data_IF_646293527801
#
_entry.id   IF_646293527801
#
_cell.length_a   1.000
_cell.length_b   1.000
_cell.length_c   1.000
_cell.angle_alpha   90.00
_cell.angle_beta   90.00
_cell.angle_gamma   90.00
#
_symmetry.space_group_name_H-M   'P 1'
#
loop_
_entity.id
_entity.type
_entity.pdbx_description
1 polymer ?
#
# COMPACT_ATOMS: atom_id res chain seq x y z
N UNK A 1 32.07 -43.64 12.60
CA UNK A 1 32.66 -42.62 11.77
C UNK A 1 31.06 -41.79 11.16
N UNK A 2 31.17 -40.55 11.57
CA UNK A 2 29.94 -39.66 11.64
C UNK A 2 30.36 -39.08 10.14
N UNK A 3 29.10 -39.12 9.34
CA UNK A 3 29.33 -38.72 7.88
C UNK A 3 28.74 -37.25 7.98
N UNK A 4 29.74 -36.11 7.84
CA UNK A 4 28.91 -35.07 7.12
C UNK A 4 28.03 -35.09 6.63
N UNK A 5 26.61 -34.89 6.51
CA UNK A 5 26.18 -34.39 5.65
C UNK A 5 26.35 -32.96 5.18
N UNK A 6 27.14 -32.81 3.91
CA UNK A 6 28.14 -31.85 3.60
C UNK A 6 26.10 -31.35 2.97
N UNK A 7 25.35 -30.51 3.50
CA UNK A 7 24.57 -29.89 3.09
C UNK A 7 24.46 -28.94 1.71
N UNK A 8 25.03 -29.29 0.50
CA UNK A 8 25.15 -28.22 -0.13
C UNK A 8 24.08 -27.10 -0.19
N UNK A 9 24.23 -26.16 0.34
CA UNK A 9 23.31 -24.79 0.31
C UNK A 9 23.37 -24.48 -1.60
N UNK A 10 22.78 -25.25 -2.03
CA UNK A 10 22.32 -24.75 -3.59
C UNK A 10 21.66 -24.10 -3.44
N UNK A 11 21.88 -22.98 -3.37
CA UNK A 11 21.33 -21.25 -3.69
C UNK A 11 21.21 -20.26 -3.09
N UNK A 12 22.90 -19.77 -2.88
CA UNK A 12 23.22 -18.60 -2.84
C UNK A 12 22.52 -18.08 -4.57
N UNK A 13 21.87 -18.20 -4.83
CA UNK A 13 21.28 -17.04 -6.33
C UNK A 13 21.97 -15.67 -5.36
N UNK A 14 22.85 -15.48 -5.91
CA UNK A 14 23.58 -13.93 -5.53
C UNK A 14 22.49 -12.95 -6.67
N UNK A 15 21.43 -12.51 -6.71
CA UNK A 15 20.74 -12.02 -7.95
C UNK A 15 21.70 -10.50 -8.13
N UNK A 16 22.64 -10.09 -7.34
CA UNK A 16 23.50 -8.69 -7.28
C UNK A 16 24.28 -9.05 -8.39
N UNK A 17 24.16 -7.82 -9.32
CA UNK A 17 24.72 -7.47 -10.47
C UNK A 17 26.54 -7.17 -10.21
N UNK A 18 26.59 -6.46 -8.94
CA UNK A 18 27.51 -6.35 -8.11
C UNK A 18 27.37 -6.09 -6.89
N UNK A 19 28.30 -6.20 -5.48
CA UNK A 19 28.14 -6.15 -4.38
C UNK A 19 28.15 -4.81 -3.44
N UNK A 20 28.83 -3.74 -4.10
CA UNK A 20 28.87 -2.50 -3.75
C UNK A 20 28.83 -1.48 -4.61
N UNK A 21 27.98 -0.17 -4.39
CA UNK A 21 26.72 -0.70 -3.49
C UNK A 21 26.44 -0.72 -3.51
N UNK A 22 25.46 -1.79 -2.45
CA UNK A 22 24.67 -1.43 -2.22
C UNK A 22 23.72 -1.46 -0.48
N UNK A 23 22.57 -1.51 -0.52
CA UNK A 23 21.87 -0.61 0.65
C UNK A 23 21.18 -2.22 1.71
N UNK A 24 21.13 -2.75 2.08
CA UNK A 24 19.64 -3.58 2.14
C UNK A 24 18.91 -3.87 3.83
N UNK A 25 18.17 -4.00 4.46
CA UNK A 25 17.13 -4.01 5.50
C UNK A 25 16.32 -5.41 5.66
N UNK A 26 16.48 -5.61 7.36
CA UNK A 26 16.02 -6.75 7.39
C UNK A 26 14.12 -6.52 7.51
N UNK A 27 13.45 -6.99 6.72
CA UNK A 27 11.91 -7.52 7.01
C UNK A 27 11.36 -8.63 7.28
N UNK A 28 10.28 -8.36 7.91
CA UNK A 28 9.12 -9.97 7.74
C UNK A 28 8.62 -9.76 6.27
N UNK A 29 8.36 -11.23 5.69
CA UNK A 29 7.56 -11.29 4.35
C UNK A 29 6.50 -12.17 4.72
N UNK A 30 5.45 -11.25 4.30
CA UNK A 30 4.00 -12.02 4.27
C UNK A 30 3.65 -13.25 3.53
N UNK A 31 3.16 -14.07 3.97
CA UNK A 31 2.52 -15.73 3.51
C UNK A 31 1.61 -16.08 3.24
N UNK A 32 0.70 -14.60 3.07
CA UNK A 32 -0.88 -14.05 2.23
C UNK A 32 -0.33 -14.08 1.01
N UNK A 33 -1.57 -14.80 0.27
CA UNK A 33 -1.10 -14.55 -1.13
C UNK A 33 -0.07 -15.77 -2.02
N UNK A 34 0.33 -16.57 -1.26
CA UNK A 34 1.82 -17.28 -1.44
C UNK A 34 1.22 -18.82 -1.80
N UNK A 35 1.18 -19.09 -2.60
CA UNK A 35 1.04 -20.51 -3.74
C UNK A 35 1.87 -21.44 -3.33
N UNK A 36 1.69 -22.59 -2.55
CA UNK A 36 2.61 -23.40 -2.24
C UNK A 36 2.83 -24.42 -3.59
N UNK A 37 4.14 -24.73 -3.77
CA UNK A 37 4.99 -24.97 -5.14
C UNK A 37 4.42 -26.51 -4.90
N UNK A 38 4.79 -27.11 -5.99
CA UNK A 38 4.52 -28.97 -6.00
C UNK A 38 5.61 -29.93 -4.78
N UNK A 39 6.07 -29.18 -4.52
CA UNK A 39 6.72 -29.98 -3.20
C UNK A 39 6.45 -29.19 -1.64
N UNK A 40 4.93 -28.64 -1.58
CA UNK A 40 4.10 -28.09 -0.89
C UNK A 40 4.94 -26.97 0.20
N UNK A 41 5.58 -26.27 -0.65
CA UNK A 41 6.12 -25.05 0.27
C UNK A 41 5.85 -23.95 -0.35
N UNK A 42 6.04 -23.06 0.50
CA UNK A 42 5.19 -21.26 0.13
C UNK A 42 6.58 -20.58 0.24
N UNK A 43 7.48 -20.46 -1.17
CA UNK A 43 8.90 -19.81 -1.03
C UNK A 43 8.16 -18.48 -1.72
N UNK A 44 8.91 -17.25 -1.28
CA UNK A 44 8.72 -15.99 -2.16
C UNK A 44 10.31 -15.72 -2.89
N UNK A 45 10.77 -15.51 -3.82
CA UNK A 45 11.62 -15.44 -4.61
C UNK A 45 12.49 -14.47 -4.07
N UNK A 46 14.14 -14.77 -4.65
CA UNK A 46 14.77 -13.73 -4.73
C UNK A 46 14.56 -13.27 -5.83
N UNK A 47 14.58 -11.36 -5.96
CA UNK A 47 14.32 -10.49 -7.00
C UNK A 47 12.40 -9.80 -6.49
N UNK A 48 12.29 -10.71 -5.96
CA UNK A 48 10.23 -10.78 -5.74
C UNK A 48 10.50 -8.91 -5.43
N UNK A 49 10.08 -7.92 -5.88
CA UNK A 49 9.18 -6.62 -5.66
C UNK A 49 8.39 -6.63 -4.22
N UNK A 50 9.03 -5.87 -3.17
CA UNK A 50 8.39 -6.20 -1.91
C UNK A 50 7.58 -4.92 -1.87
N UNK A 51 6.57 -4.86 -1.11
CA UNK A 51 5.35 -3.80 -0.53
C UNK A 51 5.25 -3.65 0.74
N UNK A 52 5.29 -2.54 1.00
CA UNK A 52 5.56 -2.50 2.47
C UNK A 52 6.09 -0.62 3.34
N UNK A 53 5.67 -0.42 4.19
CA UNK A 53 6.60 0.70 4.70
C UNK A 53 8.00 0.59 5.59
N UNK A 54 9.26 1.74 5.06
CA UNK A 54 9.93 0.89 5.42
C UNK A 54 10.10 1.58 6.93
N UNK A 55 9.18 2.84 7.09
CA UNK A 55 9.09 3.39 8.57
C UNK A 55 8.62 2.61 9.40
N UNK A 56 7.84 1.55 9.21
CA UNK A 56 7.24 0.60 10.16
C UNK A 56 7.51 -1.23 9.45
N UNK A 57 8.45 -1.33 9.76
CA UNK A 57 9.17 -2.54 9.55
C UNK A 57 8.63 -3.73 10.13
N UNK A 58 7.82 -3.86 11.29
CA UNK A 58 7.25 -4.55 11.76
C UNK A 58 5.65 -5.26 11.31
N UNK A 59 5.43 -4.45 10.76
CA UNK A 59 4.19 -4.76 9.64
C UNK A 59 4.84 -5.98 8.52
N UNK A 60 4.29 -6.73 8.63
CA UNK A 60 5.36 -7.63 7.03
C UNK A 60 5.24 -7.17 5.85
N UNK A 61 5.41 -7.38 4.85
CA UNK A 61 6.07 -6.69 3.72
C UNK A 61 5.39 -7.71 2.43
N UNK A 62 4.78 -7.63 1.82
CA UNK A 62 3.61 -8.14 0.81
C UNK A 62 4.63 -8.39 -0.71
N UNK A 63 3.90 -8.92 -1.37
CA UNK A 63 4.78 -9.62 -2.82
C UNK A 63 3.93 -8.75 -4.28
N UNK A 64 2.55 -7.94 -3.51
CA UNK A 64 1.52 -7.18 -4.10
C UNK A 64 1.01 -6.40 -3.62
N UNK A 65 1.28 -5.04 -4.59
CA UNK A 65 0.66 -3.66 -4.40
C UNK A 65 -0.45 -3.87 -3.20
N UNK A 66 -0.68 -3.30 -2.22
CA UNK A 66 -1.90 -2.99 -1.53
C UNK A 66 -2.79 -1.78 -1.52
N UNK A 67 -3.82 -2.26 -1.90
CA UNK A 67 -4.96 -1.17 -1.83
C UNK A 67 -5.68 -0.91 -0.61
N UNK A 68 -5.58 0.20 -0.29
CA UNK A 68 -6.53 1.01 0.66
C UNK A 68 -7.15 1.82 0.40
N UNK A 69 -8.87 1.57 0.54
CA UNK A 69 -9.92 2.37 0.07
C UNK A 69 -9.86 3.53 0.56
N UNK A 70 -10.50 4.52 0.31
CA UNK A 70 -10.40 5.88 1.51
C UNK A 70 -11.70 5.70 2.43
N UNK A 71 -11.31 6.37 3.44
CA UNK A 71 -12.60 6.30 4.28
C UNK A 71 -12.96 7.65 4.34
N UNK A 72 -14.57 7.67 4.63
CA UNK A 72 -15.25 9.01 5.24
C UNK A 72 -16.16 8.47 6.43
N UNK A 73 -16.14 9.11 7.71
CA UNK A 73 -17.12 9.67 8.71
C UNK A 73 -17.70 10.93 8.57
N UNK A 74 -19.23 10.91 8.82
CA UNK A 74 -19.99 12.28 9.23
C UNK A 74 -20.42 12.58 10.17
N UNK A 75 -20.50 13.27 10.65
CA UNK A 75 -21.17 13.43 11.83
C UNK A 75 -21.52 14.90 12.14
N UNK A 76 -22.79 15.37 12.25
CA UNK A 76 -23.75 16.45 12.77
C UNK A 76 -24.01 16.81 13.87
N UNK A 77 -24.01 18.29 13.61
CA UNK A 77 -24.32 19.04 14.64
C UNK A 77 -25.48 20.36 14.38
N UNK A 78 -26.30 20.30 15.07
CA UNK A 78 -27.87 20.93 14.71
C UNK A 78 -28.83 20.98 15.19
N UNK A 79 -29.73 20.90 14.85
CA UNK A 79 -31.41 21.29 15.29
C UNK A 79 -32.15 20.68 14.18
N UNK A 80 -31.99 20.86 13.06
CA UNK A 80 -32.92 20.31 11.87
C UNK A 80 -32.06 19.10 10.94
N UNK A 81 -30.94 18.79 11.50
CA UNK A 81 -30.64 17.21 10.85
C UNK A 81 -30.22 16.47 11.83
N UNK A 82 -30.58 15.30 11.35
CA UNK A 82 -30.49 13.96 12.62
C UNK A 82 -29.72 13.06 12.41
N UNK A 83 -29.45 13.08 11.10
CA UNK A 83 -27.90 12.04 10.24
C UNK A 83 -27.31 12.19 9.19
N UNK A 84 -26.43 11.87 8.69
CA UNK A 84 -25.76 12.44 7.71
C UNK A 84 -24.94 10.79 7.07
N UNK A 85 -25.03 10.46 6.35
CA UNK A 85 -24.15 9.63 5.82
C UNK A 85 -23.29 10.03 4.45
N UNK A 86 -22.33 9.43 4.09
CA UNK A 86 -20.88 9.99 3.05
C UNK A 86 -20.18 8.85 2.33
N UNK A 87 -20.12 8.93 1.45
CA UNK A 87 -19.59 7.96 0.49
C UNK A 87 -18.38 7.77 -0.01
N UNK A 88 -17.79 7.34 0.76
CA UNK A 88 -16.62 7.79 0.95
C UNK A 88 -15.33 7.57 -0.78
N UNK A 89 -15.90 7.23 -1.53
CA UNK A 89 -15.00 6.90 -2.76
C UNK A 89 -15.83 7.87 -3.43
N UNK A 90 -16.90 9.07 -3.65
CA UNK A 90 -17.61 9.88 -4.14
C UNK A 90 -16.76 11.36 -3.25
N UNK A 91 -16.58 11.02 -2.26
CA UNK A 91 -16.32 12.32 -1.55
C UNK A 91 -14.56 12.06 -1.91
N UNK A 92 -13.81 11.14 -1.91
CA UNK A 92 -12.67 11.12 -2.48
C UNK A 92 -12.67 12.43 -3.95
N UNK A 93 -13.50 11.97 -4.80
CA UNK A 93 -13.31 12.60 -6.07
C UNK A 93 -13.22 14.16 -5.63
N UNK A 94 -14.18 14.85 -5.04
CA UNK A 94 -15.17 16.09 -4.74
C UNK A 94 -14.27 16.44 -4.12
N UNK A 95 -12.95 16.68 -3.21
CA UNK A 95 -11.80 16.93 -2.42
C UNK A 95 -10.61 16.55 -3.40
N UNK A 96 -10.39 15.90 -4.26
CA UNK A 96 -9.39 15.74 -5.16
C UNK A 96 -8.59 14.59 -4.35
N UNK A 97 -8.86 13.38 -3.61
CA UNK A 97 -7.99 12.33 -2.19
C UNK A 97 -7.44 13.46 -1.45
N UNK A 98 -7.58 14.45 -0.70
CA UNK A 98 -7.26 15.36 0.30
C UNK A 98 -7.68 14.52 1.33
N UNK A 99 -7.08 14.36 2.49
CA UNK A 99 -7.40 13.78 3.55
C UNK A 99 -7.42 15.19 4.32
N UNK A 100 -8.31 14.90 5.54
CA UNK A 100 -8.55 16.33 6.41
C UNK A 100 -9.95 16.35 6.80
N UNK A 101 -10.17 17.31 7.90
CA UNK A 101 -11.35 17.17 7.87
C UNK A 101 -12.50 18.27 7.44
N UNK A 102 -13.57 18.23 6.98
CA UNK A 102 -14.39 19.16 6.35
C UNK A 102 -15.77 19.41 7.10
N UNK A 103 -16.01 21.01 6.99
CA UNK A 103 -16.99 21.26 7.50
C UNK A 103 -18.13 22.11 6.41
N UNK A 104 -19.20 21.34 6.57
CA UNK A 104 -20.28 21.84 5.82
C UNK A 104 -21.31 21.98 6.33
N UNK A 105 -21.50 23.99 6.57
CA UNK A 105 -22.41 24.67 7.75
C UNK A 105 -23.83 24.96 6.47
N UNK A 106 -24.71 24.88 6.87
CA UNK A 106 -26.59 24.91 6.37
C UNK A 106 -26.39 26.94 6.19
N UNK A 107 -26.66 27.18 5.55
CA UNK A 107 -27.44 28.83 5.39
C UNK A 107 -28.51 29.25 5.14
N UNK A 108 -29.36 29.24 5.91
CA UNK A 108 -31.02 29.91 5.71
C UNK A 108 -30.99 30.66 4.35
N UNK A 109 -30.34 31.54 4.63
CA UNK A 109 -30.69 32.62 4.20
C UNK A 109 -30.30 32.76 2.19
N UNK A 110 -29.62 31.91 2.02
CA UNK A 110 -29.61 30.88 0.49
C UNK A 110 -30.00 29.84 0.41
N UNK A 111 -30.57 29.14 0.85
CA UNK A 111 -30.66 27.95 1.26
C UNK A 111 -30.27 26.84 0.62
N UNK A 112 -28.97 26.74 1.00
CA UNK A 112 -27.73 26.14 0.46
C UNK A 112 -26.81 25.99 1.90
N UNK A 113 -25.84 24.45 1.40
CA UNK A 113 -24.59 24.40 2.01
C UNK A 113 -23.49 24.50 1.93
N UNK A 114 -22.70 25.32 2.77
CA UNK A 114 -21.36 26.25 2.29
C UNK A 114 -20.13 25.42 2.74
N UNK A 115 -19.16 25.03 2.29
CA UNK A 115 -17.60 24.71 2.51
C UNK A 115 -17.07 25.46 2.98
N UNK A 116 -16.48 26.14 3.66
CA UNK A 116 -16.20 27.49 3.82
C UNK A 116 -16.67 28.72 3.44
N UNK A 117 -16.48 29.39 2.56
CA UNK A 117 -17.39 30.61 1.74
C UNK A 117 -17.91 29.90 0.51
N UNK A 118 -17.55 28.90 -0.06
CA UNK A 118 -18.33 28.46 -1.10
C UNK A 118 -19.88 27.65 -1.39
N UNK A 119 -20.94 28.01 -2.35
CA UNK A 119 -21.74 27.35 -1.85
C UNK A 119 -21.68 25.86 -2.42
N UNK A 120 -22.19 24.80 -1.89
CA UNK A 120 -22.02 23.60 -2.30
C UNK A 120 -23.30 22.64 -2.69
N UNK A 121 -23.23 22.04 -3.18
CA UNK A 121 -24.61 20.53 -3.17
C UNK A 121 -23.68 19.27 -2.51
N UNK A 122 -24.28 18.95 -1.44
CA UNK A 122 -24.00 17.75 -0.36
C UNK A 122 -23.68 16.14 -1.28
N UNK A 123 -24.80 16.31 -2.29
CA UNK A 123 -24.80 14.91 -3.42
C UNK A 123 -23.55 15.21 -4.10
N UNK A 124 -22.73 16.21 -4.91
CA UNK A 124 -21.85 16.31 -5.54
C UNK A 124 -20.53 15.95 -4.14
N UNK A 125 -20.71 16.05 -3.03
CA UNK A 125 -19.79 15.22 -2.25
C UNK A 125 -19.73 13.75 -1.36
N UNK A 126 -21.43 13.35 -2.10
CA UNK A 126 -21.61 11.61 -1.78
C UNK A 126 -22.53 11.69 -0.24
N UNK A 127 -22.74 12.95 0.32
CA UNK A 127 -23.51 12.88 1.79
C UNK A 127 -24.97 13.46 1.68
N UNK A 128 -25.11 12.60 2.46
CA UNK A 128 -26.94 12.44 1.89
C UNK A 128 -27.32 12.43 3.75
N UNK A 129 -28.13 13.84 4.13
CA UNK A 129 -28.15 14.22 5.28
C UNK A 129 -30.09 13.96 4.95
N UNK A 130 -30.33 13.62 6.56
CA UNK A 130 -31.73 13.51 6.70
C UNK A 130 -32.09 14.04 8.10
N UNK A 131 -33.39 14.51 7.51
CA UNK A 131 -34.03 15.93 8.21
C UNK A 131 -34.12 17.00 7.47
N UNK A 132 -34.54 17.99 8.44
CA UNK A 132 -34.72 19.37 7.72
C UNK A 132 -33.63 20.82 8.08
N UNK A 133 -32.72 20.90 7.03
CA UNK A 133 -31.31 21.79 7.72
C UNK A 133 -31.87 23.14 8.05
N UNK A 134 -31.66 23.25 9.13
CA UNK A 134 -31.73 24.60 9.77
C UNK A 134 -30.31 25.64 9.55
N UNK A 135 -30.48 26.87 9.90
CA UNK A 135 -29.92 27.81 9.84
C UNK A 135 -28.65 27.76 10.83
N UNK A 136 -27.03 27.48 10.18
CA UNK A 136 -26.20 27.05 11.53
C UNK A 136 -26.43 25.32 11.27
N UNK A 137 -26.81 24.37 10.98
CA UNK A 137 -26.61 23.18 11.03
C UNK A 137 -25.15 22.72 10.40
N UNK A 138 -24.72 21.76 11.07
CA UNK A 138 -22.78 21.41 10.36
C UNK A 138 -22.87 20.08 10.16
N UNK A 139 -22.24 19.36 9.41
CA UNK A 139 -21.87 17.81 9.11
C UNK A 139 -20.49 18.22 8.92
N UNK A 140 -20.13 17.54 9.96
CA UNK A 140 -18.10 17.45 9.61
C UNK A 140 -18.22 16.06 9.08
N UNK A 141 -17.26 16.12 8.17
CA UNK A 141 -17.00 14.91 7.71
C UNK A 141 -15.24 14.52 7.59
N UNK A 142 -15.01 13.94 8.35
CA UNK A 142 -13.27 13.19 8.76
C UNK A 142 -12.98 12.55 7.43
N UNK A 143 -12.45 12.87 6.74
CA UNK A 143 -11.85 11.58 5.51
C UNK A 143 -10.47 11.38 5.47
N UNK A 144 -10.47 10.60 5.35
CA UNK A 144 -8.57 9.67 5.23
C UNK A 144 -9.06 8.70 3.24
N UNK A 145 -7.48 9.84 2.93
CA UNK A 145 -7.49 9.22 1.10
C UNK A 145 -7.29 7.56 1.60
N UNK A 146 -7.55 7.23 0.07
CA UNK A 146 -7.30 5.79 0.28
C UNK A 146 -6.04 5.65 -0.16
N UNK A 147 -5.25 4.65 -0.33
CA UNK A 147 -3.62 5.08 -1.58
C UNK A 147 -3.39 3.67 -1.99
N UNK A 148 -2.29 2.95 -2.84
CA UNK A 148 -2.13 1.74 -3.44
C UNK A 148 -0.46 2.20 -3.18
N UNK A 149 0.11 1.16 -2.42
CA UNK A 149 1.36 1.06 -2.04
C UNK A 149 2.35 0.83 -3.53
N UNK A 150 3.78 1.30 -3.44
CA UNK A 150 4.51 1.12 -5.25
C UNK A 150 5.51 0.15 -4.06
N UNK A 151 6.28 -0.66 -4.63
CA UNK A 151 7.47 -1.13 -4.18
C UNK A 151 8.44 -0.61 -3.61
N UNK A 152 9.28 -0.74 -3.03
CA UNK A 152 10.04 -0.25 -2.15
C UNK A 152 11.41 -0.65 -2.17
N UNK A 153 11.48 -1.93 -2.71
CA UNK A 153 12.82 -2.73 -2.93
C UNK A 153 12.75 -4.08 -3.34
N UNK A 154 13.53 -5.29 -3.54
CA UNK A 154 13.75 -6.46 -4.05
C UNK A 154 13.77 -7.45 -2.97
N UNK A 155 13.22 -8.20 -3.05
CA UNK A 155 13.74 -9.38 -1.93
C UNK A 155 15.52 -9.73 -2.54
N UNK A 156 16.39 -9.79 -1.22
CA UNK A 156 17.75 -10.65 -2.00
C UNK A 156 18.23 -11.73 -1.67
N UNK A 157 17.13 -12.35 -1.01
CA UNK A 157 17.23 -13.71 -1.01
C UNK A 157 15.94 -14.71 -1.24
N UNK A 158 16.35 -16.06 -1.28
CA UNK A 158 14.56 -16.72 -1.56
C UNK A 158 14.14 -16.53 0.03
N UNK A 159 12.87 -16.72 0.73
CA UNK A 159 12.17 -17.10 2.18
C UNK A 159 11.08 -18.02 1.52
N UNK A 160 11.55 -18.93 2.83
CA UNK A 160 10.36 -19.72 3.23
C UNK A 160 9.42 -19.25 4.18
N UNK A 161 7.77 -19.26 3.20
CA UNK A 161 6.63 -18.84 4.49
C UNK A 161 5.80 -19.45 4.59
N UNK A 162 6.03 -20.93 4.37
CA UNK A 162 5.57 -22.19 4.74
C UNK A 162 4.32 -22.43 6.06
N UNK A 163 5.37 -22.00 7.24
CA UNK A 163 4.91 -21.72 8.58
C UNK A 163 4.55 -20.64 9.41
N UNK A 164 4.24 -19.83 7.92
CA UNK A 164 3.54 -18.14 8.34
C UNK A 164 5.15 -17.55 7.71
N UNK A 165 4.38 -16.26 8.50
CA UNK A 165 5.41 -14.80 8.19
C UNK A 165 7.31 -15.76 8.65
N UNK A 166 8.05 -15.03 7.40
CA UNK A 166 9.37 -14.99 8.13
C UNK A 166 10.36 -13.72 7.90
N UNK A 167 11.71 -14.19 8.44
CA UNK A 167 12.56 -12.91 8.01
C UNK A 167 13.09 -12.89 6.69
N UNK A 168 13.20 -11.85 5.72
CA UNK A 168 13.70 -12.02 4.67
C UNK A 168 14.81 -10.13 4.64
N UNK A 169 15.66 -10.18 3.66
CA UNK A 169 16.29 -9.58 3.47
C UNK A 169 15.96 -8.55 2.30
N UNK A 170 15.57 -7.21 2.47
CA UNK A 170 15.13 -6.08 1.18
C UNK A 170 16.19 -5.14 1.08
N UNK A 171 17.04 -5.25 -0.59
CA UNK A 171 17.70 -4.78 -1.21
C UNK A 171 16.68 -3.34 -1.82
N UNK A 172 17.43 -2.10 -0.99
CA UNK A 172 16.66 -1.30 -1.12
C UNK A 172 17.52 0.08 -2.25
N UNK A 173 18.66 -0.19 -2.46
CA UNK A 173 19.80 0.38 -3.23
C UNK A 173 20.56 -1.07 -3.92
N UNK A 174 20.75 -0.37 -4.83
CA UNK A 174 21.73 -1.41 -5.50
C UNK A 174 21.65 -1.58 -7.17
N UNK A 175 21.92 -3.21 -7.40
CA UNK A 175 21.88 -3.35 -8.75
C UNK A 175 21.75 -5.47 -9.33
N UNK A 176 20.83 -5.17 -9.68
CA UNK A 176 20.17 -6.63 -9.69
C UNK A 176 20.63 -7.02 -11.15
N UNK A 177 20.48 -8.26 -10.87
CA UNK A 177 21.24 -9.12 -13.04
C UNK A 177 19.79 -9.38 -13.08
N UNK A 178 18.92 -8.87 -13.79
CA UNK A 178 17.77 -10.11 -14.28
C UNK A 178 17.85 -11.29 -14.96
N UNK A 179 18.81 -11.52 -15.49
CA UNK A 179 19.54 -13.01 -15.80
C UNK A 179 19.55 -14.21 -14.85
N UNK A 180 19.52 -13.40 -13.67
CA UNK A 180 20.04 -14.12 -12.61
C UNK A 180 18.55 -14.42 -11.44
N UNK A 181 17.55 -14.48 -11.98
CA UNK A 181 16.34 -14.05 -11.52
C UNK A 181 15.10 -15.13 -12.08
N UNK A 182 14.26 -15.68 -11.93
CA UNK A 182 13.58 -16.71 -12.73
C UNK A 182 12.83 -15.95 -13.49
N UNK A 183 12.41 -16.68 -14.32
CA UNK A 183 11.12 -15.42 -15.21
C UNK A 183 9.92 -15.12 -14.68
N UNK A 184 9.08 -15.83 -14.26
CA UNK A 184 7.96 -15.12 -13.77
C UNK A 184 8.48 -14.02 -12.94
N UNK A 185 9.55 -14.08 -11.67
CA UNK A 185 10.11 -12.82 -11.13
C UNK A 185 10.58 -12.00 -11.61
N UNK A 186 11.27 -11.99 -12.73
CA UNK A 186 11.57 -11.47 -13.76
C UNK A 186 11.01 -9.88 -14.26
N UNK A 187 9.68 -10.89 -14.95
CA UNK A 187 8.21 -10.02 -15.07
C UNK A 187 8.07 -9.02 -14.58
N UNK A 188 7.73 -9.49 -13.16
CA UNK A 188 7.10 -8.34 -12.07
C UNK A 188 8.06 -7.56 -11.42
N UNK A 189 9.45 -7.78 -11.26
CA UNK A 189 9.94 -6.58 -11.45
C UNK A 189 10.64 -5.34 -12.08
N UNK A 190 10.31 -6.04 -13.82
CA UNK A 190 10.26 -5.26 -14.48
C UNK A 190 8.99 -4.49 -14.64
N UNK A 191 8.09 -5.01 -14.35
CA UNK A 191 6.59 -4.16 -14.18
C UNK A 191 6.45 -2.94 -13.35
N UNK A 192 7.32 -3.22 -12.68
CA UNK A 192 7.74 -2.20 -11.36
C UNK A 192 9.12 -0.73 -11.48
N UNK A 193 9.79 -1.26 -12.46
CA UNK A 193 10.99 -0.57 -12.80
C UNK A 193 10.86 0.91 -12.17
N UNK A 194 10.25 1.03 -12.89
CA UNK A 194 9.62 3.04 -12.33
C UNK A 194 9.44 3.00 -11.23
N UNK A 195 8.66 2.45 -10.31
CA UNK A 195 8.82 2.63 -8.58
C UNK A 195 10.29 2.25 -7.70
N UNK A 196 10.87 1.64 -8.62
CA UNK A 196 12.01 1.60 -8.15
C UNK A 196 13.54 2.54 -8.76
N UNK A 197 12.89 3.30 -9.60
CA UNK A 197 14.05 3.88 -10.16
C UNK A 197 14.68 4.80 -9.17
N UNK A 198 15.76 5.14 -9.65
CA UNK A 198 17.04 5.64 -8.27
C UNK A 198 17.25 5.17 -7.43
N UNK A 199 16.68 3.98 -7.25
CA UNK A 199 17.10 3.12 -6.11
C UNK A 199 17.64 1.86 -6.25
N UNK A 200 17.01 1.10 -7.30
CA UNK A 200 17.52 -0.74 -7.89
C UNK A 200 17.46 -0.44 -8.90
N UNK A 201 18.59 -0.97 -9.35
CA UNK A 201 19.09 -0.67 -10.95
C UNK A 201 19.07 -2.15 -11.64
N UNK A 202 17.79 -2.29 -12.03
CA UNK A 202 18.03 -3.54 -13.41
C UNK A 202 19.50 -3.57 -14.19
N UNK A 203 19.62 -4.78 -14.22
CA UNK A 203 20.78 -4.93 -15.15
C UNK A 203 21.05 -6.26 -16.25
N UNK A 204 20.90 -6.52 -17.14
CA UNK A 204 21.70 -7.44 -17.83
C UNK A 204 23.20 -7.80 -18.25
N UNK A 205 23.63 -9.14 -18.02
CA UNK A 205 24.99 -9.54 -18.53
C UNK A 205 24.44 -9.49 -20.44
#
# INVERSE_FOLDING_TARGET
MQGFFKTEMTNINQILFCTDPQVSVGIIVDDSGIDAGADGRKVVKAGTPMYGSLLDRATPFTTSAQTVDPTATAEVEGTGITAATVTAATFSTAVSGASGTYVFTYDETGTTWKLGTSSVTLNTYGIVATGSAADGDKITVVFVAGYTSTAVGVLLHDVDVTAGDNNGTLLIFGFVNINRIDETTAAALLAVENALDGKVFICAD
#
